data_IF_203211338577
#
_entry.id   IF_203211338577
#
_cell.length_a   1.000
_cell.length_b   1.000
_cell.length_c   1.000
_cell.angle_alpha   90.00
_cell.angle_beta   90.00
_cell.angle_gamma   90.00
#
_symmetry.space_group_name_H-M   'P 1'
#
loop_
_entity.id
_entity.type
_entity.pdbx_description
1 polymer ?
#
# COMPACT_ATOMS: atom_id res chain seq x y z
N UNK A 1 -46.82 -18.00 11.00
CA UNK A 1 -45.53 -17.25 10.40
C UNK A 1 -46.34 -15.39 10.48
N UNK A 2 -46.12 -14.64 11.37
CA UNK A 2 -47.12 -13.40 10.91
C UNK A 2 -45.81 -12.34 9.61
N UNK A 3 -46.81 -12.06 8.69
CA UNK A 3 -46.27 -11.78 7.35
C UNK A 3 -45.97 -9.97 7.76
N UNK A 4 -46.42 -9.45 8.97
CA UNK A 4 -45.42 -8.25 9.57
C UNK A 4 -43.97 -8.37 10.23
N UNK A 5 -43.64 -9.83 10.82
CA UNK A 5 -42.14 -10.41 10.83
C UNK A 5 -41.19 -10.37 9.73
N UNK A 6 -41.65 -11.18 9.16
CA UNK A 6 -40.67 -11.01 7.69
C UNK A 6 -40.52 -10.01 7.36
N UNK A 7 -41.45 -9.09 6.98
CA UNK A 7 -40.99 -7.47 6.20
C UNK A 7 -39.95 -6.68 7.41
N UNK A 8 -39.89 -6.76 8.69
CA UNK A 8 -39.37 -6.24 9.63
C UNK A 8 -37.85 -7.02 9.34
N UNK A 9 -37.86 -8.60 9.43
CA UNK A 9 -36.77 -9.38 8.85
C UNK A 9 -35.80 -8.67 7.66
N UNK A 10 -36.14 -8.48 6.63
CA UNK A 10 -36.23 -7.97 5.10
C UNK A 10 -35.87 -6.73 5.48
N UNK A 11 -36.04 -5.76 5.97
CA UNK A 11 -35.76 -4.16 6.36
C UNK A 11 -34.73 -4.31 6.83
N UNK A 12 -34.28 -5.36 7.98
CA UNK A 12 -32.96 -5.23 8.84
C UNK A 12 -31.68 -5.62 8.30
N UNK A 13 -32.07 -7.35 7.35
CA UNK A 13 -31.16 -7.59 6.66
C UNK A 13 -30.60 -6.20 5.53
N UNK A 14 -31.62 -5.63 4.66
CA UNK A 14 -31.44 -4.57 3.37
C UNK A 14 -30.38 -3.91 4.05
N UNK A 15 -30.87 -3.37 5.29
CA UNK A 15 -30.25 -1.94 6.00
C UNK A 15 -28.77 -2.49 6.51
N UNK A 16 -28.60 -3.89 6.77
CA UNK A 16 -26.88 -4.48 7.51
C UNK A 16 -26.17 -4.62 6.46
N UNK A 17 -26.83 -5.10 4.85
CA UNK A 17 -26.06 -5.29 3.50
C UNK A 17 -25.84 -3.80 3.31
N UNK A 18 -26.52 -2.66 3.39
CA UNK A 18 -25.95 -1.36 3.32
C UNK A 18 -24.60 -0.89 4.15
N UNK A 19 -25.27 -0.79 5.17
CA UNK A 19 -23.76 -0.78 6.48
C UNK A 19 -22.91 -1.10 5.49
N UNK A 20 -22.69 -2.89 5.43
CA UNK A 20 -21.38 -3.15 5.18
C UNK A 20 -20.86 -2.93 3.93
N UNK A 21 -21.50 -2.18 2.73
CA UNK A 21 -21.20 -1.25 1.62
C UNK A 21 -20.40 0.21 1.95
N UNK A 22 -20.70 0.54 2.92
CA UNK A 22 -20.02 1.48 3.31
C UNK A 22 -18.74 2.07 3.75
N UNK A 23 -18.12 0.42 4.15
CA UNK A 23 -16.81 0.54 5.00
C UNK A 23 -16.17 0.96 3.88
N UNK A 24 -15.63 0.73 2.88
CA UNK A 24 -14.57 0.66 1.51
C UNK A 24 -13.99 2.03 1.48
N UNK A 25 -12.98 1.90 2.81
CA UNK A 25 -11.96 2.97 2.36
C UNK A 25 -10.85 2.73 1.71
N UNK A 26 -10.64 3.35 -0.04
CA UNK A 26 -9.62 3.23 -0.58
C UNK A 26 -7.90 3.61 0.21
N UNK A 27 -7.26 3.06 0.06
CA UNK A 27 -6.03 3.43 0.40
C UNK A 27 -5.42 4.61 -0.66
N UNK A 28 -4.64 5.91 -0.33
CA UNK A 28 -4.26 6.44 -1.30
C UNK A 28 -2.65 5.64 -1.93
N UNK A 29 -2.33 5.59 -3.00
CA UNK A 29 -1.34 4.72 -3.60
C UNK A 29 -0.57 5.52 -4.14
N UNK A 30 0.95 5.79 -3.85
CA UNK A 30 1.81 6.23 -4.61
C UNK A 30 2.93 4.94 -5.31
N UNK A 31 3.62 5.40 -6.16
CA UNK A 31 4.69 4.40 -6.86
C UNK A 31 5.78 4.85 -6.02
N UNK A 32 6.82 3.91 -5.69
CA UNK A 32 7.81 3.73 -5.26
C UNK A 32 8.83 3.46 -6.34
N UNK A 33 9.45 3.96 -6.71
CA UNK A 33 10.78 3.65 -8.00
C UNK A 33 12.40 3.79 -7.24
N UNK A 34 12.98 2.63 -7.43
CA UNK A 34 14.38 2.28 -7.14
C UNK A 34 14.97 1.98 -7.94
N UNK A 35 16.17 2.78 -8.24
CA UNK A 35 17.12 2.22 -9.25
C UNK A 35 18.23 1.96 -8.60
N UNK A 36 19.09 0.83 -9.47
CA UNK A 36 20.24 0.44 -8.67
C UNK A 36 21.52 0.96 -9.58
N UNK A 37 21.89 2.37 -9.24
CA UNK A 37 22.51 3.03 -9.89
C UNK A 37 24.23 3.20 -9.82
N UNK A 38 25.03 2.47 -8.56
CA UNK A 38 26.46 2.52 -8.32
C UNK A 38 26.19 0.44 -8.35
N UNK A 39 27.73 0.35 -9.04
CA UNK A 39 27.89 -0.91 -9.83
C UNK A 39 27.14 -1.12 -10.96
N UNK A 40 27.85 -0.85 -11.81
CA UNK A 40 27.37 -1.70 -13.42
C UNK A 40 27.87 -3.39 -13.00
N UNK A 41 28.44 -3.64 -12.50
CA UNK A 41 28.26 -5.61 -12.34
C UNK A 41 27.78 -6.24 -11.05
N UNK A 42 27.61 -5.63 -10.37
CA UNK A 42 26.81 -6.29 -9.53
C UNK A 42 24.98 -6.15 -9.13
N UNK A 43 25.03 -7.53 -8.91
CA UNK A 43 23.14 -7.80 -8.90
C UNK A 43 23.37 -8.06 -7.18
N UNK A 44 22.11 -7.11 -6.61
CA UNK A 44 21.34 -6.75 -5.30
C UNK A 44 20.36 -7.80 -5.13
N UNK A 45 20.12 -8.16 -4.02
CA UNK A 45 18.77 -8.73 -3.59
C UNK A 45 17.88 -7.76 -2.70
N UNK A 46 16.44 -7.28 -3.08
CA UNK A 46 15.62 -6.20 -2.26
C UNK A 46 14.63 -7.00 -2.08
N UNK A 47 14.23 -6.85 -0.81
CA UNK A 47 13.16 -7.35 0.09
C UNK A 47 12.56 -6.26 0.90
N UNK A 48 11.13 -5.99 0.18
CA UNK A 48 10.96 -5.09 0.82
C UNK A 48 9.30 -4.84 1.16
N UNK A 49 8.84 -4.82 2.40
CA UNK A 49 7.81 -5.19 3.55
C UNK A 49 7.39 -3.65 4.20
N UNK A 50 6.23 -3.50 4.51
CA UNK A 50 5.35 -2.76 5.34
C UNK A 50 4.92 -3.81 6.37
N UNK A 51 4.38 -3.23 7.35
CA UNK A 51 3.75 -3.97 8.56
C UNK A 51 2.58 -4.92 8.00
N UNK A 52 1.56 -4.73 6.95
CA UNK A 52 1.06 -6.09 6.55
C UNK A 52 1.06 -6.42 5.27
N UNK A 53 1.91 -5.87 4.34
CA UNK A 53 2.42 -6.31 2.95
C UNK A 53 3.30 -6.49 2.78
N UNK A 54 4.03 -7.73 2.70
CA UNK A 54 5.42 -8.19 2.24
C UNK A 54 5.59 -8.49 0.75
N UNK A 55 6.37 -7.80 -0.06
CA UNK A 55 6.40 -8.23 -1.94
C UNK A 55 7.73 -8.98 -1.91
N UNK A 56 7.89 -9.64 -1.00
CA UNK A 56 8.91 -10.41 -1.54
C UNK A 56 10.54 -9.81 -1.56
N UNK A 57 11.62 -10.89 -1.97
CA UNK A 57 12.74 -10.81 -2.39
C UNK A 57 12.80 -10.96 -3.76
N UNK A 58 13.55 -9.47 -4.42
CA UNK A 58 13.61 -10.00 -5.80
C UNK A 58 15.19 -9.08 -5.93
N UNK A 59 15.60 -9.94 -7.09
CA UNK A 59 16.95 -9.78 -7.30
C UNK A 59 17.05 -8.65 -8.06
N UNK A 60 17.81 -7.75 -7.99
CA UNK A 60 18.17 -6.64 -9.21
C UNK A 60 19.25 -6.75 -9.70
N UNK A 61 19.19 -6.79 -11.26
CA UNK A 61 20.28 -6.61 -12.04
C UNK A 61 21.02 -5.01 -12.32
N UNK A 62 22.54 -4.91 -12.51
CA UNK A 62 23.04 -3.88 -12.72
C UNK A 62 22.13 -2.96 -13.70
N UNK A 63 21.83 -1.41 -13.26
CA UNK A 63 21.04 -0.78 -14.00
C UNK A 63 19.65 -1.00 -14.64
N UNK A 64 18.71 -2.19 -13.41
CA UNK A 64 17.43 -2.19 -13.07
C UNK A 64 16.69 -1.60 -12.28
N UNK A 65 15.83 -1.46 -12.32
CA UNK A 65 14.74 -0.57 -11.36
C UNK A 65 13.62 -1.85 -10.76
N UNK A 66 13.22 -1.25 -9.38
CA UNK A 66 12.56 -2.23 -9.42
C UNK A 66 11.53 -1.02 -8.52
N UNK A 67 9.93 -1.15 -8.95
CA UNK A 67 8.92 -0.50 -8.77
C UNK A 67 7.50 -1.45 -7.81
N UNK A 68 7.22 -0.36 -7.06
CA UNK A 68 6.00 -1.45 -6.40
C UNK A 68 4.92 0.50 -5.76
N UNK A 69 4.00 -0.15 -5.81
CA UNK A 69 2.50 0.59 -5.40
C UNK A 69 2.37 0.54 -3.70
N UNK A 70 2.83 1.84 -3.44
CA UNK A 70 2.84 1.71 -1.80
C UNK A 70 1.59 2.72 -1.47
N UNK A 71 0.76 2.16 -0.01
CA UNK A 71 -0.32 3.34 0.47
C UNK A 71 0.96 4.23 1.36
N UNK A 72 0.06 5.37 0.72
CA UNK A 72 0.87 6.64 1.65
C UNK A 72 0.43 7.30 3.17
N UNK A 73 0.19 5.98 3.63
CA UNK A 73 -0.10 6.11 4.91
C UNK A 73 1.03 5.17 5.59
N UNK A 74 1.18 4.11 4.98
CA UNK A 74 2.18 3.07 5.66
C UNK A 74 3.58 3.24 5.23
N UNK A 75 4.48 2.46 6.23
CA UNK A 75 5.72 2.77 6.28
C UNK A 75 6.07 1.45 5.25
N UNK A 76 7.17 1.79 4.34
CA UNK A 76 7.71 0.56 3.34
C UNK A 76 9.26 0.90 4.25
N UNK A 77 9.75 -0.69 4.29
CA UNK A 77 11.52 -0.67 4.62
C UNK A 77 11.57 -1.87 3.89
N UNK A 78 13.15 -1.50 3.33
CA UNK A 78 13.28 -2.60 2.55
C UNK A 78 14.99 -2.83 2.81
N UNK A 79 15.12 -4.02 3.00
CA UNK A 79 16.61 -4.76 2.80
C UNK A 79 17.26 -5.16 1.66
N UNK A 80 18.55 -4.77 1.29
CA UNK A 80 19.37 -4.45 0.69
C UNK A 80 20.58 -6.10 1.22
N UNK A 81 20.47 -6.73 -0.04
CA UNK A 81 21.88 -7.45 0.38
C UNK A 81 22.31 -7.59 -1.02
N UNK A 82 24.05 -7.43 -0.65
CA UNK A 82 25.14 -7.58 -2.41
C UNK A 82 25.43 -8.89 -2.33
N UNK A 83 25.11 -9.91 -1.07
CA UNK A 83 25.72 -11.24 -1.12
C UNK A 83 24.90 -11.69 0.30
N UNK A 84 25.06 -12.79 0.77
CA UNK A 84 24.18 -13.59 1.76
C UNK A 84 24.83 -13.30 3.02
N UNK A 85 26.28 -12.48 3.29
CA UNK A 85 26.41 -12.46 4.71
C UNK A 85 26.00 -10.62 5.10
N UNK A 86 26.21 -9.63 4.28
CA UNK A 86 25.78 -8.61 4.43
C UNK A 86 24.12 -8.16 3.77
N UNK A 87 23.66 -7.28 4.98
CA UNK A 87 22.52 -6.79 4.74
C UNK A 87 22.08 -5.26 5.17
N UNK A 88 21.69 -4.13 4.74
CA UNK A 88 21.10 -2.95 5.30
C UNK A 88 19.78 -2.96 4.74
N UNK A 89 19.38 -2.11 5.85
CA UNK A 89 17.59 -2.26 6.28
C UNK A 89 17.54 -0.61 6.46
N UNK A 90 16.47 0.20 5.17
CA UNK A 90 16.41 1.08 4.73
C UNK A 90 14.88 1.28 4.97
N UNK A 91 14.49 2.67 5.57
CA UNK A 91 12.94 3.11 5.83
C UNK A 91 12.71 4.06 4.01
N UNK A 92 12.36 3.39 2.52
CA UNK A 92 12.30 3.93 1.65
C UNK A 92 11.29 4.51 1.57
N UNK A 93 10.44 4.57 1.99
CA UNK A 93 8.60 5.04 2.33
C UNK A 93 8.48 5.35 3.63
N UNK A 94 8.90 7.08 4.42
CA UNK A 94 8.17 7.03 5.63
C UNK A 94 7.39 8.40 6.11
N UNK A 95 5.60 8.07 6.04
CA UNK A 95 4.50 8.61 5.85
C UNK A 95 4.85 10.01 6.71
N UNK A 96 5.82 9.93 7.43
CA UNK A 96 5.85 11.50 8.68
C UNK A 96 7.17 12.33 7.57
N UNK A 97 8.00 12.22 7.25
CA UNK A 97 9.07 12.12 6.29
C UNK A 97 8.67 12.59 4.81
N UNK A 98 8.23 12.14 4.29
CA UNK A 98 8.20 11.61 2.72
C UNK A 98 6.66 12.37 2.18
N UNK A 99 6.04 12.54 3.52
CA UNK A 99 3.81 12.75 2.50
C UNK A 99 4.27 14.30 2.07
N UNK A 100 5.44 15.16 2.96
CA UNK A 100 5.03 16.33 2.56
C UNK A 100 5.58 17.17 0.79
N UNK A 101 6.26 16.19 0.65
CA UNK A 101 7.00 16.11 -0.90
C UNK A 101 5.82 16.23 -1.52
N UNK A 102 4.49 15.41 -1.48
CA UNK A 102 3.42 14.90 -2.01
C UNK A 102 2.11 16.18 -2.53
N UNK A 103 2.89 17.70 -2.64
CA UNK A 103 2.06 18.51 -3.09
C UNK A 103 2.22 18.55 -4.72
N UNK A 104 1.08 18.49 -4.89
CA UNK A 104 -0.24 18.73 -5.73
C UNK A 104 -0.89 17.11 -6.94
N UNK A 105 -1.40 16.45 -6.42
CA UNK A 105 -2.53 15.46 -6.29
C UNK A 105 -3.72 15.85 -5.54
N UNK A 106 -4.84 16.08 -6.20
CA UNK A 106 -6.22 16.49 -5.44
C UNK A 106 -6.59 15.36 -4.70
N UNK A 107 -6.79 16.19 -2.71
CA UNK A 107 -7.48 15.20 -2.27
C UNK A 107 -8.79 14.35 -3.05
N UNK A 108 -9.12 13.08 -2.84
CA UNK A 108 -10.44 12.93 -2.76
C UNK A 108 -10.77 12.25 -1.32
N UNK A 109 -10.78 13.23 -0.37
CA UNK A 109 -11.24 12.64 0.71
C UNK A 109 -12.24 11.93 0.44
N UNK A 110 -13.11 10.51 0.92
CA UNK A 110 -13.91 9.84 1.53
C UNK A 110 -15.10 10.84 1.96
N UNK A 111 -15.42 11.68 1.26
CA UNK A 111 -16.51 13.03 1.39
C UNK A 111 -16.99 13.21 0.20
N UNK A 112 -17.36 12.70 -1.05
CA UNK A 112 -18.24 12.80 -2.02
C UNK A 112 -19.76 11.87 -2.33
N UNK A 113 -19.75 11.45 -1.22
CA UNK A 113 -21.26 10.52 -1.65
C UNK A 113 -22.50 11.26 -0.77
N UNK A 114 -22.46 12.96 -0.75
CA UNK A 114 -23.72 13.51 -0.50
C UNK A 114 -23.93 14.79 -0.76
N UNK A 115 -23.71 14.31 -2.46
CA UNK A 115 -24.26 15.85 -3.60
C UNK A 115 -25.15 15.20 -4.94
#
# INVERSE_FOLDING_TARGET
MNFFTGYRLLLSLLALSLLLFTTTCSAKLLRVTMFNGRLRTAAMTVHCKSKINDLGPRKLKPAEEFQFEAEASTLYSCEFWLNEEESHLFDIYKPSRDKSVIHGIEISPCLDFLL
#
